data_IF_114953355305
#
_entry.id   IF_114953355305
#
_cell.length_a   1.000
_cell.length_b   1.000
_cell.length_c   1.000
_cell.angle_alpha   90.00
_cell.angle_beta   90.00
_cell.angle_gamma   90.00
#
_symmetry.space_group_name_H-M   'P 1'
#
loop_
_entity.id
_entity.type
_entity.pdbx_description
1 polymer ?
#
# COMPACT_ATOMS: atom_id res chain seq x y z
N UNK A 1 -19.74 -3.20 4.56
CA UNK A 1 -18.06 -3.23 4.21
C UNK A 1 -17.76 -4.27 3.27
N UNK A 2 -17.65 -3.93 2.13
CA UNK A 2 -16.58 -5.42 1.43
C UNK A 2 -15.23 -5.25 2.22
N UNK A 3 -14.71 -6.76 3.03
CA UNK A 3 -13.34 -6.65 3.75
C UNK A 3 -12.34 -6.41 2.30
N UNK A 4 -11.09 -5.96 2.56
CA UNK A 4 -10.01 -6.09 1.95
C UNK A 4 -8.82 -7.09 2.35
N UNK A 5 -8.93 -7.95 1.23
CA UNK A 5 -7.98 -9.52 1.06
C UNK A 5 -6.82 -9.19 1.00
N UNK A 6 -5.60 -9.78 1.30
CA UNK A 6 -3.97 -9.46 0.79
C UNK A 6 -4.24 -11.12 0.97
N UNK A 7 -3.42 -11.50 -0.50
CA UNK A 7 -3.56 -12.86 -0.77
C UNK A 7 -2.00 -12.81 -1.00
N UNK A 8 -1.53 -14.34 -0.72
CA UNK A 8 -0.62 -14.73 -0.80
C UNK A 8 0.41 -14.56 -2.18
N UNK A 9 1.57 -13.96 -2.48
CA UNK A 9 2.23 -13.47 -3.88
C UNK A 9 2.49 -15.13 -4.57
N UNK A 10 2.98 -15.66 -5.57
CA UNK A 10 3.58 -16.74 -6.12
C UNK A 10 5.69 -16.42 -5.43
N UNK A 11 5.66 -15.32 -6.17
CA UNK A 11 7.38 -14.85 -6.15
C UNK A 11 7.24 -14.23 -4.52
N UNK A 12 8.07 -15.28 -3.69
CA UNK A 12 8.19 -15.18 -2.47
C UNK A 12 8.37 -13.69 -1.60
N UNK A 13 9.47 -13.31 -2.79
CA UNK A 13 9.82 -11.78 -2.46
C UNK A 13 9.42 -10.26 -2.80
N UNK A 14 7.81 -11.26 -2.73
CA UNK A 14 6.83 -10.37 -3.61
C UNK A 14 5.60 -10.43 -2.55
N UNK A 15 5.98 -11.23 -1.74
CA UNK A 15 4.66 -11.99 -0.71
C UNK A 15 4.37 -11.23 0.13
N UNK A 16 3.24 -10.59 0.58
CA UNK A 16 2.94 -9.56 1.61
C UNK A 16 2.29 -10.73 2.84
N UNK A 17 1.90 -11.53 2.14
CA UNK A 17 1.52 -12.44 3.25
C UNK A 17 2.46 -13.15 4.43
N UNK A 18 3.71 -13.73 3.18
CA UNK A 18 4.69 -14.31 3.95
C UNK A 18 5.83 -13.23 4.91
N UNK A 19 5.87 -11.93 3.81
CA UNK A 19 5.96 -10.53 4.85
C UNK A 19 5.55 -10.02 6.14
N UNK A 20 4.31 -10.44 6.29
CA UNK A 20 3.77 -9.94 7.46
C UNK A 20 3.94 -11.22 8.49
N UNK A 21 3.79 -12.52 8.12
CA UNK A 21 4.32 -13.92 8.65
C UNK A 21 5.48 -13.69 9.82
N UNK A 22 6.78 -13.12 8.49
CA UNK A 22 7.94 -13.16 9.19
C UNK A 22 8.08 -12.23 10.23
N UNK A 23 7.38 -10.72 9.82
CA UNK A 23 7.24 -9.74 10.64
C UNK A 23 6.72 -9.81 12.10
N UNK A 24 5.33 -11.03 12.25
CA UNK A 24 5.01 -11.44 13.19
C UNK A 24 6.07 -12.06 14.04
N UNK A 25 6.74 -13.26 13.40
CA UNK A 25 7.76 -14.08 14.06
C UNK A 25 8.68 -13.10 14.96
N UNK A 26 8.82 -12.14 14.15
CA UNK A 26 9.92 -11.38 15.04
C UNK A 26 9.37 -10.74 16.17
N UNK A 27 8.08 -10.38 16.55
CA UNK A 27 7.70 -9.31 17.24
C UNK A 27 6.59 -9.53 17.98
N UNK A 28 6.17 -10.92 18.35
CA UNK A 28 5.37 -11.76 19.01
C UNK A 28 5.70 -11.57 20.34
N UNK A 29 7.15 -11.51 20.73
CA UNK A 29 6.91 -11.91 22.67
C UNK A 29 7.01 -10.64 23.01
N UNK A 30 6.97 -9.44 22.61
CA UNK A 30 5.79 -8.40 22.92
C UNK A 30 4.72 -7.88 22.42
N UNK A 31 3.62 -8.63 22.28
CA UNK A 31 2.56 -8.39 21.90
C UNK A 31 2.14 -8.17 23.68
N UNK A 32 2.38 -8.93 24.56
CA UNK A 32 1.65 -8.15 25.83
C UNK A 32 1.84 -6.53 25.95
N UNK A 33 2.66 -6.16 25.69
CA UNK A 33 3.00 -4.63 25.53
C UNK A 33 2.40 -3.75 24.73
N UNK A 34 1.51 -4.53 23.63
CA UNK A 34 1.80 -3.48 22.28
C UNK A 34 0.60 -3.06 21.90
N UNK A 35 -0.75 -3.59 23.32
CA UNK A 35 -2.14 -3.12 23.42
C UNK A 35 -2.55 -1.48 23.66
N UNK A 36 -3.35 -1.18 22.75
CA UNK A 36 -3.15 0.84 23.06
C UNK A 36 -4.55 0.81 22.81
N UNK A 37 -5.12 2.25 23.44
CA UNK A 37 -6.94 2.51 23.30
C UNK A 37 -6.91 3.44 22.11
N UNK A 38 -8.11 3.22 21.69
CA UNK A 38 -8.50 3.54 20.28
C UNK A 38 -8.62 5.07 20.71
N UNK A 39 -8.34 5.76 19.60
CA UNK A 39 -8.19 7.44 20.08
C UNK A 39 -9.20 8.40 20.25
N UNK A 40 -10.41 7.44 19.95
CA UNK A 40 -11.64 7.99 19.89
C UNK A 40 -12.67 7.07 20.87
N UNK A 41 -12.18 6.20 21.65
CA UNK A 41 -13.24 5.22 21.65
C UNK A 41 -12.04 4.99 22.55
N UNK A 42 -12.13 5.20 24.16
CA UNK A 42 -11.21 4.76 25.15
C UNK A 42 -11.33 3.40 25.28
N UNK A 43 -12.98 2.99 25.50
CA UNK A 43 -13.09 1.62 26.08
C UNK A 43 -12.91 0.19 25.15
N UNK A 44 -12.18 0.88 23.61
CA UNK A 44 -11.76 -0.25 22.76
C UNK A 44 -9.75 -0.18 22.12
N UNK A 45 -9.56 -1.42 22.79
CA UNK A 45 -7.85 -1.79 22.49
C UNK A 45 -7.42 -2.06 21.25
N UNK A 46 -7.07 -1.67 20.62
CA UNK A 46 -6.27 -2.63 19.68
C UNK A 46 -4.87 -2.75 19.46
N UNK A 47 -4.37 -3.92 18.71
CA UNK A 47 -2.98 -4.17 18.70
C UNK A 47 -2.32 -2.97 17.23
N UNK A 48 -1.78 -2.10 16.76
CA UNK A 48 -1.31 -1.49 15.54
C UNK A 48 -0.29 -3.04 15.08
N UNK A 49 -0.92 -3.09 13.89
CA UNK A 49 -0.52 -4.00 12.63
C UNK A 49 0.79 -4.14 12.66
N UNK A 50 1.73 -2.55 12.66
CA UNK A 50 3.07 -1.90 12.41
C UNK A 50 3.04 -1.85 13.13
N UNK A 51 3.90 -1.77 13.97
CA UNK A 51 4.60 -1.16 15.38
C UNK A 51 6.06 -0.56 15.31
N UNK A 52 6.49 0.27 16.75
CA UNK A 52 8.17 0.54 16.17
C UNK A 52 8.50 -0.65 17.45
N UNK A 53 10.09 -0.56 16.74
CA UNK A 53 10.47 -1.94 17.71
C UNK A 53 10.94 -1.44 18.88
N UNK A 54 11.18 -0.56 19.26
CA UNK A 54 11.67 -0.32 20.61
C UNK A 54 10.07 0.22 21.60
N UNK A 55 9.46 0.90 20.93
CA UNK A 55 8.12 0.98 21.83
C UNK A 55 6.63 0.35 21.11
N UNK A 56 6.69 -0.75 21.69
CA UNK A 56 5.56 -1.86 21.03
C UNK A 56 4.09 -1.25 21.19
N UNK A 57 3.60 -0.64 21.77
CA UNK A 57 2.42 0.21 22.23
C UNK A 57 2.28 1.19 20.73
N UNK A 58 3.46 1.73 20.29
CA UNK A 58 2.77 2.66 19.52
C UNK A 58 3.38 2.18 17.85
N UNK A 59 1.84 2.73 16.83
CA UNK A 59 2.24 2.19 15.64
C UNK A 59 3.20 3.14 15.05
N UNK A 60 3.54 2.58 13.54
CA UNK A 60 4.43 3.66 13.13
C UNK A 60 3.47 5.05 12.16
N UNK A 61 4.27 6.02 12.42
CA UNK A 61 3.67 7.40 12.22
C UNK A 61 3.60 7.34 10.65
N UNK A 62 2.54 8.34 9.97
CA UNK A 62 3.16 8.36 8.37
C UNK A 62 4.48 9.36 8.03
N UNK A 63 4.87 10.17 9.06
CA UNK A 63 6.17 10.36 8.60
C UNK A 63 7.73 9.40 8.52
N UNK A 64 7.12 8.52 9.29
CA UNK A 64 8.15 7.93 9.80
C UNK A 64 8.46 6.51 8.31
N UNK A 65 6.94 6.29 7.83
CA UNK A 65 6.61 5.67 6.92
C UNK A 65 7.30 6.37 5.54
N UNK A 66 6.71 7.51 5.25
CA UNK A 66 7.27 8.55 4.02
C UNK A 66 8.89 8.07 4.16
N UNK A 67 9.30 8.43 5.09
CA UNK A 67 11.08 8.28 5.23
C UNK A 67 11.83 7.28 4.94
N UNK A 68 10.96 6.06 5.61
CA UNK A 68 11.75 4.51 4.84
C UNK A 68 11.10 4.68 3.29
N UNK A 69 9.82 4.55 2.94
CA UNK A 69 9.61 4.59 1.52
C UNK A 69 10.97 5.55 0.88
N UNK A 70 10.87 6.62 1.09
CA UNK A 70 12.24 7.42 0.86
C UNK A 70 13.48 6.73 0.79
N UNK A 71 14.21 6.22 1.64
CA UNK A 71 15.34 5.69 1.82
C UNK A 71 15.49 4.19 0.44
N UNK A 72 14.01 3.57 0.69
CA UNK A 72 14.19 2.61 0.20
C UNK A 72 14.47 2.96 -1.32
N UNK A 73 13.56 4.11 -2.01
CA UNK A 73 13.34 4.13 -3.71
C UNK A 73 14.63 4.89 -4.07
N UNK A 74 15.54 4.89 -3.11
CA UNK A 74 17.31 5.66 -3.44
C UNK A 74 17.58 4.53 -3.96
N UNK A 75 17.29 3.14 -4.00
CA UNK A 75 18.25 2.27 -4.57
C UNK A 75 17.13 1.38 -5.60
N UNK A 76 16.34 2.04 -5.66
CA UNK A 76 15.36 1.74 -7.17
C UNK A 76 16.11 2.16 -8.23
N UNK A 77 16.54 1.26 -9.15
CA UNK A 77 17.60 1.62 -10.52
C UNK A 77 16.24 2.47 -11.20
N UNK A 78 17.09 3.53 -11.48
CA UNK A 78 16.23 4.81 -12.52
C UNK A 78 17.93 5.08 -13.66
N UNK A 79 16.79 5.62 -14.79
CA UNK A 79 17.80 6.07 -15.45
C UNK A 79 18.14 7.57 -15.17
N UNK A 80 18.98 8.05 -15.74
CA UNK A 80 19.71 9.64 -15.16
C UNK A 80 18.72 10.90 -15.73
N UNK A 81 18.28 11.61 -14.96
CA UNK A 81 16.85 12.50 -15.97
C UNK A 81 15.82 12.18 -15.08
N UNK A 82 14.94 10.95 -14.93
CA UNK A 82 13.86 10.45 -14.99
C UNK A 82 13.64 10.83 -12.86
N UNK A 83 12.15 11.47 -13.01
CA UNK A 83 11.75 12.03 -11.63
C UNK A 83 11.75 10.23 -10.75
N UNK A 84 12.04 10.69 -9.64
CA UNK A 84 12.23 9.40 -8.57
C UNK A 84 10.71 9.10 -8.48
N UNK A 85 10.87 7.55 -8.72
CA UNK A 85 8.98 6.78 -8.62
C UNK A 85 8.71 6.82 -7.20
N UNK A 86 7.04 7.54 -7.52
CA UNK A 86 6.29 7.72 -6.21
C UNK A 86 5.63 6.20 -5.83
N UNK A 87 6.30 5.76 -5.13
CA UNK A 87 6.50 3.90 -4.75
C UNK A 87 4.78 3.61 -4.13
N UNK A 88 4.26 4.54 -4.10
CA UNK A 88 2.04 4.74 -3.72
C UNK A 88 1.54 4.56 -5.07
N UNK A 89 2.20 4.78 -6.01
CA UNK A 89 1.53 5.31 -7.54
C UNK A 89 1.91 4.17 -8.03
N UNK A 90 2.97 3.41 -8.22
CA UNK A 90 3.49 2.68 -9.23
C UNK A 90 2.63 1.28 -8.76
N UNK A 91 1.87 0.97 -8.13
CA UNK A 91 1.35 -0.56 -7.78
C UNK A 91 0.12 -0.13 -8.50
N UNK A 92 -0.71 0.82 -8.11
CA UNK A 92 -1.94 1.23 -8.88
C UNK A 92 -1.69 1.49 -10.08
N UNK A 93 -1.08 2.45 -10.92
CA UNK A 93 -0.77 2.46 -12.19
C UNK A 93 -0.55 1.55 -12.67
N UNK A 94 0.08 0.13 -12.17
CA UNK A 94 0.43 -1.39 -13.08
C UNK A 94 -0.85 -1.95 -13.00
N UNK A 95 -1.43 -2.34 -11.94
CA UNK A 95 -2.80 -2.54 -11.83
C UNK A 95 -4.05 -1.92 -13.00
N UNK A 96 -4.07 -0.73 -12.55
CA UNK A 96 -5.16 0.37 -14.17
C UNK A 96 -4.62 -0.50 -15.42
N UNK A 97 -3.11 -0.60 -15.67
CA UNK A 97 -2.50 -0.97 -16.86
C UNK A 97 -2.64 -2.53 -17.41
N UNK A 98 -3.10 -3.02 -16.37
CA UNK A 98 -3.24 -4.23 -16.39
C UNK A 98 -5.21 -4.66 -16.66
N UNK A 99 -5.57 -3.43 -16.74
CA UNK A 99 -7.40 -3.62 -16.70
C UNK A 99 -8.13 -3.51 -15.67
N UNK A 100 -7.62 -3.44 -14.38
CA UNK A 100 -8.15 -3.29 -12.78
C UNK A 100 -8.98 -2.00 -12.91
N UNK A 101 -10.25 -1.95 -12.85
CA UNK A 101 -11.06 -0.73 -12.22
C UNK A 101 -10.21 0.40 -11.39
N UNK A 102 -10.35 1.38 -11.73
CA UNK A 102 -10.40 2.75 -10.53
C UNK A 102 -10.66 2.33 -9.54
N UNK A 103 -12.18 1.92 -9.47
CA UNK A 103 -13.36 1.59 -8.21
C UNK A 103 -12.45 0.21 -7.44
N UNK A 104 -12.01 -0.92 -8.10
CA UNK A 104 -11.37 -1.75 -7.26
C UNK A 104 -9.73 -1.48 -6.70
N UNK A 105 -9.03 -0.61 -7.53
CA UNK A 105 -7.76 -0.09 -7.06
C UNK A 105 -8.31 0.89 -5.38
N UNK A 106 -9.49 1.95 -5.79
CA UNK A 106 -9.68 2.56 -4.61
C UNK A 106 -9.96 2.06 -3.64
N UNK A 107 -10.60 0.98 -3.88
CA UNK A 107 -11.02 0.07 -2.73
C UNK A 107 -10.03 -0.37 -1.94
N UNK A 108 -9.25 -1.05 -2.67
CA UNK A 108 -8.45 -2.05 -2.61
C UNK A 108 -6.85 -1.34 -1.77
N UNK A 109 -6.72 -0.21 -2.14
CA UNK A 109 -5.93 1.24 -1.70
C UNK A 109 -6.49 1.44 -0.43
N UNK A 110 -7.61 1.47 -0.32
CA UNK A 110 -8.74 2.25 0.87
C UNK A 110 -8.25 3.84 0.62
N UNK A 111 -8.56 4.11 -0.43
CA UNK A 111 -8.66 5.72 -1.09
C UNK A 111 -9.99 6.13 -0.83
N UNK A 112 -9.66 7.17 -0.25
CA UNK A 112 -11.04 7.83 -0.21
C UNK A 112 -11.88 8.20 -1.21
N UNK A 113 -11.27 8.26 -2.90
CA UNK A 113 -12.15 8.64 -3.83
C UNK A 113 -11.76 7.71 -5.27
N UNK A 114 -12.23 7.36 -5.96
CA UNK A 114 -11.51 7.80 -7.23
C UNK A 114 -10.79 8.97 -8.08
N UNK A 115 -11.51 9.66 -7.99
CA UNK A 115 -11.29 11.05 -8.71
C UNK A 115 -9.28 10.92 -7.32
N UNK A 116 -8.88 10.76 -6.21
CA UNK A 116 -7.93 10.60 -5.71
C UNK A 116 -6.77 10.14 -6.09
N UNK A 117 -7.27 8.53 -6.70
CA UNK A 117 -6.49 7.74 -7.65
C UNK A 117 -6.15 8.15 -9.15
N UNK A 118 -7.02 9.04 -9.36
CA UNK A 118 -6.84 9.45 -10.96
C UNK A 118 -6.04 10.79 -10.96
N UNK A 119 -6.00 11.68 -9.54
CA UNK A 119 -5.39 13.09 -9.87
C UNK A 119 -3.63 12.67 -9.59
N UNK A 120 -3.84 11.69 -7.64
CA UNK A 120 -2.12 11.92 -7.26
C UNK A 120 -1.57 10.26 -7.40
N UNK A 121 -2.04 9.83 -7.81
CA UNK A 121 -1.71 7.67 -7.95
C UNK A 121 -1.63 7.72 -9.13
N UNK A 122 -1.80 7.79 -10.12
CA UNK A 122 -1.94 7.41 -11.36
C UNK A 122 -0.66 8.22 -12.13
N UNK A 123 0.21 7.48 -12.54
CA UNK A 123 1.13 7.85 -12.94
C UNK A 123 1.26 8.37 -14.41
N UNK A 124 0.39 7.33 -15.57
CA UNK A 124 0.21 7.42 -16.93
C UNK A 124 -0.93 7.04 -16.79
N UNK A 125 -1.81 7.96 -17.98
CA UNK A 125 -2.60 7.83 -18.55
C UNK A 125 -2.77 7.48 -20.10
N UNK A 126 -3.21 6.29 -20.61
CA UNK A 126 -3.27 6.16 -21.62
C UNK A 126 -4.68 6.03 -21.69
N UNK A 127 -4.65 6.64 -22.54
CA UNK A 127 -6.06 7.35 -23.35
C UNK A 127 -6.41 6.28 -24.68
N UNK A 128 -7.29 5.62 -25.08
CA UNK A 128 -7.36 4.66 -25.90
C UNK A 128 -8.78 5.81 -26.66
N UNK A 129 -7.07 5.65 -28.12
CA UNK A 129 -7.71 7.14 -28.78
C UNK A 129 -8.22 6.41 -30.34
N UNK A 130 -8.38 5.38 -30.50
CA UNK A 130 -9.31 4.95 -31.52
C UNK A 130 -10.39 4.25 -31.10
N UNK A 131 -11.70 4.07 -30.61
CA UNK A 131 -13.07 4.14 -30.26
C UNK A 131 -13.78 2.73 -31.04
N UNK A 132 -13.49 3.05 -32.44
CA UNK A 132 -13.90 2.47 -33.62
C UNK A 132 -13.27 0.83 -33.40
N UNK A 133 -11.86 0.93 -33.21
CA UNK A 133 -11.52 -0.69 -32.42
C UNK A 133 -11.88 -1.64 -31.47
N UNK A 134 -12.43 -0.64 -30.74
CA UNK A 134 -12.52 -0.95 -29.27
C UNK A 134 -14.01 -1.90 -28.87
N UNK A 135 -14.97 -1.35 -29.91
CA UNK A 135 -16.35 -1.69 -30.00
C UNK A 135 -16.70 -3.02 -30.30
N UNK A 136 -15.75 -3.23 -31.58
CA UNK A 136 -15.74 -4.39 -32.58
C UNK A 136 -14.78 -5.52 -31.61
N UNK A 137 -14.02 -5.45 -30.11
CA UNK A 137 -13.34 -6.50 -30.17
C UNK A 137 -14.23 -6.96 -28.91
#
# INVERSE_FOLDING_TARGET
MKPVIIKSHPIEALCPVKAYVEYRRQTCAEDRYARTSHPKVGTISFTPLVRQLRLHNLRLGSERIQHYIQEIMKFAPREEGTPKYKARAVGATMALKKGVTVDDVTFQGNWSSPAIVNQFYRISRSVKNNFTTAIFS
#
